data_IF_736654580294
#
_entry.id   IF_736654580294
#
_cell.length_a   1.000
_cell.length_b   1.000
_cell.length_c   1.000
_cell.angle_alpha   90.00
_cell.angle_beta   90.00
_cell.angle_gamma   90.00
#
_symmetry.space_group_name_H-M   'P 1'
#
loop_
_entity.id
_entity.type
_entity.pdbx_description
1 polymer ?
#
# COMPACT_ATOMS: atom_id res chain seq x y z
N UNK A 1 18.07 -11.60 23.59
CA UNK A 1 16.57 -12.41 22.86
C UNK A 1 15.96 -10.53 21.89
N UNK A 2 16.39 -9.30 23.13
CA UNK A 2 15.34 -8.52 22.48
C UNK A 2 16.12 -7.92 20.91
N UNK A 3 17.39 -8.10 20.41
CA UNK A 3 17.40 -7.83 19.16
C UNK A 3 16.31 -8.37 17.95
N UNK A 4 16.63 -9.98 18.11
CA UNK A 4 15.60 -10.71 16.90
C UNK A 4 14.18 -9.94 16.75
N UNK A 5 13.46 -9.82 18.23
CA UNK A 5 12.35 -8.90 18.04
C UNK A 5 12.07 -7.71 17.48
N UNK A 6 12.73 -6.67 17.70
CA UNK A 6 13.03 -5.46 17.56
C UNK A 6 13.07 -5.40 15.58
N UNK A 7 14.14 -6.49 15.01
CA UNK A 7 14.82 -6.70 14.04
C UNK A 7 13.04 -6.96 12.94
N UNK A 8 12.45 -8.32 13.88
CA UNK A 8 10.98 -8.65 13.05
C UNK A 8 10.12 -7.77 12.77
N UNK A 9 9.68 -6.84 14.22
CA UNK A 9 8.87 -5.61 14.22
C UNK A 9 9.36 -4.60 12.82
N UNK A 10 10.24 -4.35 12.87
CA UNK A 10 10.77 -3.24 12.18
C UNK A 10 10.75 -3.85 10.35
N UNK A 11 10.84 -5.07 10.34
CA UNK A 11 10.37 -6.06 8.49
C UNK A 11 9.15 -5.87 8.16
N UNK A 12 8.27 -6.30 9.10
CA UNK A 12 6.82 -6.10 9.24
C UNK A 12 6.30 -4.87 8.89
N UNK A 13 6.99 -3.40 10.06
CA UNK A 13 6.37 -2.34 9.60
C UNK A 13 6.67 -1.81 8.54
N UNK A 14 8.10 -2.02 7.70
CA UNK A 14 8.17 -1.70 6.62
C UNK A 14 7.60 -2.00 5.28
N UNK A 15 6.90 -3.56 5.47
CA UNK A 15 6.51 -4.26 4.64
C UNK A 15 4.67 -3.90 4.79
N UNK A 16 4.58 -3.58 5.95
CA UNK A 16 2.99 -3.01 6.32
C UNK A 16 2.44 -1.47 5.33
N UNK A 17 3.58 -0.84 5.26
CA UNK A 17 3.67 0.21 5.12
C UNK A 17 3.78 0.57 3.39
N UNK A 18 4.44 -0.14 2.68
CA UNK A 18 4.69 -0.63 1.60
C UNK A 18 2.92 -1.35 0.92
N UNK A 19 2.78 -2.44 1.53
CA UNK A 19 1.32 -2.53 0.93
C UNK A 19 0.38 -2.10 0.86
N UNK A 20 0.46 -0.91 2.25
CA UNK A 20 -0.48 0.29 2.57
C UNK A 20 -0.72 1.30 0.98
N UNK A 21 1.04 1.74 0.59
CA UNK A 21 0.94 2.05 -0.54
C UNK A 21 1.00 1.97 -1.82
N UNK A 22 1.27 0.62 -1.77
CA UNK A 22 0.48 -0.13 -3.28
C UNK A 22 -1.24 0.12 -3.42
N UNK A 23 -1.60 -0.67 -2.03
CA UNK A 23 -3.20 -0.83 -1.83
C UNK A 23 -3.64 0.84 -2.50
N UNK A 24 -3.16 2.02 -1.99
CA UNK A 24 -3.43 3.73 -2.43
C UNK A 24 -3.48 3.46 -3.56
N UNK A 25 -2.31 3.16 -4.62
CA UNK A 25 -1.93 3.25 -6.26
C UNK A 25 -2.59 2.38 -6.48
N UNK A 26 -3.39 1.27 -6.05
CA UNK A 26 -4.26 0.46 -6.58
C UNK A 26 -5.58 1.30 -7.01
N UNK A 27 -6.32 1.97 -5.99
CA UNK A 27 -7.43 2.71 -5.86
C UNK A 27 -6.81 4.12 -6.70
N UNK A 28 -5.62 4.41 -7.19
CA UNK A 28 -5.93 5.28 -7.39
C UNK A 28 -5.88 5.45 -9.02
N UNK A 29 -5.30 4.12 -9.59
CA UNK A 29 -5.38 3.59 -10.96
C UNK A 29 -6.72 3.99 -11.30
N UNK A 30 -7.88 3.73 -10.60
CA UNK A 30 -9.33 3.27 -10.78
C UNK A 30 -9.54 5.08 -10.91
N UNK A 31 -9.35 6.05 -10.57
CA UNK A 31 -9.32 7.25 -11.06
C UNK A 31 -10.09 7.87 -12.10
N UNK A 32 -10.68 8.02 -12.80
CA UNK A 32 -11.25 8.60 -13.80
C UNK A 32 -11.51 10.26 -13.81
N UNK A 33 -11.32 10.67 -14.68
CA UNK A 33 -11.92 12.04 -14.99
C UNK A 33 -13.12 12.17 -14.97
N UNK A 34 -13.55 13.58 -13.95
CA UNK A 34 -14.87 13.82 -14.16
C UNK A 34 -15.72 13.13 -13.22
N UNK A 35 -15.11 11.82 -12.99
CA UNK A 35 -16.12 11.05 -11.80
C UNK A 35 -15.56 11.10 -10.06
N UNK A 36 -16.05 11.44 -9.73
CA UNK A 36 -15.67 11.76 -8.08
C UNK A 36 -14.81 10.55 -7.13
N UNK A 37 -13.80 11.02 -6.95
CA UNK A 37 -13.22 10.29 -5.97
C UNK A 37 -13.62 9.39 -5.10
N UNK A 38 -14.07 8.31 -4.67
CA UNK A 38 -14.93 7.64 -3.37
C UNK A 38 -14.07 7.89 -2.23
N UNK A 39 -12.61 8.31 -2.08
CA UNK A 39 -12.02 8.35 -0.46
C UNK A 39 -12.52 10.33 -0.23
N UNK A 40 -12.27 10.98 -1.08
CA UNK A 40 -12.62 12.69 -0.74
C UNK A 40 -13.48 13.26 -1.55
N UNK A 41 -14.35 12.48 -2.69
CA UNK A 41 -15.23 13.57 -3.66
C UNK A 41 -14.96 13.90 -4.85
N UNK A 42 -13.62 14.45 -4.99
CA UNK A 42 -13.01 15.55 -5.62
C UNK A 42 -12.66 14.64 -7.47
N UNK A 43 -13.49 15.76 -8.45
CA UNK A 43 -13.41 15.13 -9.58
C UNK A 43 -12.35 15.60 -10.54
N UNK A 44 -11.31 16.00 -10.06
CA UNK A 44 -9.65 16.32 -10.36
C UNK A 44 -8.83 15.85 -9.71
N UNK A 45 -7.83 15.18 -10.10
CA UNK A 45 -6.78 14.31 -9.93
C UNK A 45 -5.34 14.52 -10.74
N UNK A 46 -4.66 15.93 -10.57
CA UNK A 46 -3.73 16.11 -11.95
C UNK A 46 -2.45 15.20 -11.92
N UNK A 47 -2.55 14.35 -11.28
CA UNK A 47 -1.24 13.20 -10.95
C UNK A 47 -1.61 12.21 -10.57
N UNK A 48 -2.71 11.64 -11.64
CA UNK A 48 -2.80 10.45 -10.94
C UNK A 48 -1.67 8.86 -11.27
N UNK A 49 -2.17 7.92 -10.54
CA UNK A 49 -1.00 6.94 -10.66
C UNK A 49 -1.23 6.34 -12.18
N UNK A 50 0.36 5.42 -12.13
CA UNK A 50 0.26 4.96 -13.45
C UNK A 50 0.77 3.64 -12.61
N UNK A 51 0.59 2.76 -13.73
CA UNK A 51 0.46 1.06 -13.37
C UNK A 51 1.92 1.10 -12.72
N UNK A 52 2.01 0.71 -11.59
CA UNK A 52 3.50 0.25 -10.86
C UNK A 52 3.73 -1.24 -10.55
N UNK A 53 5.13 -1.94 -11.38
CA UNK A 53 4.98 -3.54 -11.26
C UNK A 53 5.33 -4.01 -10.33
N UNK A 54 5.32 -3.54 -8.70
CA UNK A 54 5.83 -4.31 -7.93
C UNK A 54 4.53 -4.83 -6.92
N UNK A 55 3.84 -5.32 -7.34
CA UNK A 55 2.34 -5.73 -6.04
C UNK A 55 3.35 -6.41 -4.76
N UNK A 56 2.87 -5.94 -3.82
CA UNK A 56 3.65 -6.70 -2.68
C UNK A 56 2.51 -7.76 -2.48
N UNK A 57 2.52 -9.24 -2.30
CA UNK A 57 1.29 -9.98 -2.08
C UNK A 57 1.11 -9.63 -0.17
N UNK A 58 -0.38 -9.65 -0.15
CA UNK A 58 -0.73 -9.61 1.37
C UNK A 58 -0.38 -11.01 1.65
N UNK A 59 0.00 -11.84 1.19
CA UNK A 59 0.73 -13.37 1.83
C UNK A 59 1.52 -13.14 2.17
N UNK A 60 2.60 -12.01 1.69
CA UNK A 60 3.90 -11.94 2.68
C UNK A 60 3.48 -11.28 3.87
N UNK A 61 2.97 -10.37 3.83
CA UNK A 61 2.61 -9.07 4.85
C UNK A 61 2.40 -10.31 6.10
N UNK A 62 1.05 -11.24 5.91
CA UNK A 62 0.83 -11.88 6.80
C UNK A 62 1.87 -12.99 7.41
N UNK A 63 2.60 -13.39 6.70
CA UNK A 63 4.35 -14.05 7.03
C UNK A 63 4.70 -13.36 8.07
N UNK A 64 5.02 -12.18 7.99
CA UNK A 64 5.44 -11.44 8.88
C UNK A 64 5.20 -11.34 10.15
N UNK A 65 3.45 -10.88 10.10
CA UNK A 65 2.71 -11.10 11.18
C UNK A 65 2.90 -12.50 12.13
N UNK A 66 2.82 -13.28 11.86
CA UNK A 66 2.30 -14.43 12.10
C UNK A 66 3.98 -15.37 12.81
N UNK A 67 5.07 -14.24 12.40
CA UNK A 67 6.07 -14.75 13.42
C UNK A 67 6.84 -14.31 14.51
#
# INVERSE_FOLDING_TARGET
ATNKMQVAVRAYENMERRWLSEQAGILALHLHDGESCPVCGSTNHPQKATEQSNAIDEKELNNLRDK
#
